data_IF_462927020774
#
_entry.id   IF_462927020774
#
_cell.length_a   1.000
_cell.length_b   1.000
_cell.length_c   1.000
_cell.angle_alpha   90.00
_cell.angle_beta   90.00
_cell.angle_gamma   90.00
#
_symmetry.space_group_name_H-M   'P 1'
#
loop_
_entity.id
_entity.type
_entity.pdbx_description
1 polymer ?
#
# COMPACT_ATOMS: atom_id res chain seq x y z
N UNK A 1 -29.24 0.29 14.37
CA UNK A 1 -27.30 0.98 14.32
C UNK A 1 -27.20 2.29 13.37
N UNK A 2 -26.52 3.09 13.88
CA UNK A 2 -26.38 4.46 12.79
C UNK A 2 -25.04 4.70 12.93
N UNK A 3 -24.37 3.98 13.09
CA UNK A 3 -23.24 4.28 13.06
C UNK A 3 -22.30 3.46 11.75
N UNK A 4 -21.32 4.53 11.06
CA UNK A 4 -21.01 4.21 9.65
C UNK A 4 -19.77 4.73 9.18
N UNK A 5 -18.66 4.38 8.25
CA UNK A 5 -17.89 4.65 8.26
C UNK A 5 -17.89 5.32 6.92
N UNK A 6 -17.02 6.47 6.58
CA UNK A 6 -17.05 7.65 5.42
C UNK A 6 -15.91 7.79 5.36
N UNK A 7 -16.06 7.49 3.63
CA UNK A 7 -14.85 7.16 3.23
C UNK A 7 -14.79 8.68 2.03
N UNK A 8 -13.56 9.66 1.96
CA UNK A 8 -13.21 10.56 1.18
C UNK A 8 -12.38 9.94 -0.24
N UNK A 9 -12.86 10.10 -0.93
CA UNK A 9 -11.86 9.30 -2.22
C UNK A 9 -11.10 10.27 -2.78
N UNK A 10 -10.13 10.12 -3.18
CA UNK A 10 -8.72 11.06 -3.18
C UNK A 10 -8.74 11.43 -4.67
N UNK A 11 -7.49 10.97 -5.61
CA UNK A 11 -7.17 11.52 -7.21
C UNK A 11 -7.81 10.90 -8.22
N UNK A 12 -8.91 9.91 -7.67
CA UNK A 12 -9.76 8.85 -8.65
C UNK A 12 -10.56 9.90 -9.57
N UNK A 13 -11.48 10.44 -7.94
CA UNK A 13 -12.32 11.78 -8.60
C UNK A 13 -11.90 12.71 -9.72
N UNK A 14 -10.61 12.61 -10.14
CA UNK A 14 -10.56 13.58 -11.43
C UNK A 14 -10.70 12.46 -12.61
N UNK A 15 -10.86 10.84 -12.43
CA UNK A 15 -10.29 10.57 -14.20
C UNK A 15 -11.64 10.43 -14.87
N UNK A 16 -12.32 11.30 -14.78
CA UNK A 16 -13.00 11.58 -15.90
C UNK A 16 -13.98 10.97 -16.40
N UNK A 17 -14.40 10.13 -17.37
CA UNK A 17 -15.41 9.11 -17.68
C UNK A 17 -15.07 7.91 -17.63
N UNK A 18 -13.66 7.96 -16.85
CA UNK A 18 -13.19 6.49 -16.44
C UNK A 18 -13.54 6.39 -14.76
N UNK A 19 -14.10 7.05 -14.57
CA UNK A 19 -14.24 7.25 -12.83
C UNK A 19 -14.84 6.08 -12.53
N UNK A 20 -15.98 5.74 -12.96
CA UNK A 20 -17.09 4.78 -12.56
C UNK A 20 -16.04 3.22 -12.45
N UNK A 21 -15.40 2.58 -13.44
CA UNK A 21 -14.43 1.76 -13.62
C UNK A 21 -13.35 1.89 -11.69
N UNK A 22 -12.94 2.69 -11.78
CA UNK A 22 -12.32 3.32 -10.42
C UNK A 22 -12.83 3.01 -9.62
N UNK A 23 -13.99 3.97 -9.01
CA UNK A 23 -14.80 3.53 -7.64
C UNK A 23 -15.36 2.08 -8.00
N UNK A 24 -15.90 1.36 -9.16
CA UNK A 24 -15.95 -0.17 -8.92
C UNK A 24 -15.13 -1.26 -8.60
N UNK A 25 -13.68 -0.45 -8.98
CA UNK A 25 -12.62 -1.23 -8.59
C UNK A 25 -12.13 -1.31 -7.25
N UNK A 26 -12.55 0.11 -6.75
CA UNK A 26 -12.49 0.39 -4.82
C UNK A 26 -13.78 -0.29 -3.98
N UNK A 27 -14.96 -0.25 -4.20
CA UNK A 27 -15.31 -1.09 -3.58
C UNK A 27 -15.72 -2.90 -3.55
N UNK A 28 -15.02 -3.04 -5.21
CA UNK A 28 -14.41 -4.53 -5.03
C UNK A 28 -13.44 -5.04 -3.73
N UNK A 29 -12.56 -4.11 -3.69
CA UNK A 29 -11.32 -3.69 -2.61
C UNK A 29 -11.75 -4.14 -1.60
N UNK A 30 -12.80 -2.76 -1.53
CA UNK A 30 -13.17 -3.22 -0.15
C UNK A 30 -14.14 -4.21 0.48
N UNK A 31 -14.87 -4.62 0.04
CA UNK A 31 -15.80 -5.52 -0.24
C UNK A 31 -14.85 -7.13 0.50
N UNK A 32 -13.99 -6.85 -0.07
CA UNK A 32 -12.88 -7.80 -0.10
C UNK A 32 -12.21 -8.55 1.22
N UNK A 33 -12.23 -6.55 2.05
CA UNK A 33 -11.22 -6.46 2.95
C UNK A 33 -12.33 -7.11 4.46
N UNK A 34 -13.65 -6.70 3.66
CA UNK A 34 -14.84 -6.87 4.83
C UNK A 34 -15.48 -7.86 4.90
N UNK A 35 -15.14 -8.64 4.05
CA UNK A 35 -15.42 -10.09 4.38
C UNK A 35 -15.61 -11.05 5.18
N UNK A 36 -14.62 -10.95 6.02
CA UNK A 36 -14.87 -11.99 7.59
C UNK A 36 -15.06 -10.98 8.55
N UNK A 37 -15.49 -9.83 8.18
CA UNK A 37 -15.88 -8.54 10.02
C UNK A 37 -17.44 -8.62 9.96
N UNK A 38 -18.55 -9.04 8.68
CA UNK A 38 -19.32 -9.16 9.38
C UNK A 38 -19.41 -8.78 7.67
N UNK A 39 -21.28 -8.05 7.44
CA UNK A 39 -21.93 -8.12 6.56
C UNK A 39 -22.04 -6.08 6.29
N UNK A 40 -21.23 -5.80 5.43
CA UNK A 40 -21.26 -4.46 5.12
C UNK A 40 -22.47 -4.25 3.70
N UNK A 41 -22.60 -2.91 3.36
CA UNK A 41 -23.48 -2.52 2.39
C UNK A 41 -22.27 -0.98 1.92
N UNK A 42 -21.40 -1.37 0.98
CA UNK A 42 -20.50 -0.41 0.63
C UNK A 42 -21.23 0.14 -0.95
N UNK A 43 -20.88 1.44 -0.70
CA UNK A 43 -21.43 2.51 -2.18
C UNK A 43 -20.66 3.66 -2.28
N UNK A 44 -20.83 3.67 -3.53
CA UNK A 44 -20.22 5.52 -3.52
C UNK A 44 -21.04 6.63 -3.86
N UNK A 45 -21.28 7.53 -3.28
CA UNK A 45 -21.94 8.42 -4.11
C UNK A 45 -21.14 10.07 -3.67
N UNK A 46 -21.11 10.98 -4.55
CA UNK A 46 -20.70 12.17 -4.40
C UNK A 46 -19.45 12.33 -3.69
N UNK A 47 -18.61 11.52 -4.67
CA UNK A 47 -17.18 11.33 -4.44
C UNK A 47 -16.89 10.75 -2.53
N UNK A 48 -17.93 10.74 -2.06
CA UNK A 48 -17.66 9.76 -0.71
C UNK A 48 -18.28 7.93 -0.78
N UNK A 49 -17.09 7.21 -0.39
CA UNK A 49 -17.69 5.67 -0.12
C UNK A 49 -17.81 5.44 1.19
N UNK A 50 -19.30 4.93 1.36
CA UNK A 50 -20.01 4.79 2.59
C UNK A 50 -20.08 2.99 2.86
N UNK A 51 -19.17 2.82 4.17
CA UNK A 51 -19.52 1.49 4.65
C UNK A 51 -20.26 1.31 5.42
N UNK A 52 -21.50 0.98 5.35
CA UNK A 52 -22.42 0.55 6.15
C UNK A 52 -23.07 -0.84 6.90
N UNK A 53 -22.93 -1.06 8.34
CA UNK A 53 -23.01 -2.01 8.83
C UNK A 53 -24.34 -2.44 8.85
N UNK A 54 -24.92 -3.74 7.94
CA UNK A 54 -26.39 -4.35 8.12
C UNK A 54 -26.41 -5.16 9.46
N UNK A 55 -25.50 -5.25 10.23
CA UNK A 55 -25.79 -6.40 10.99
C UNK A 55 -25.06 -5.64 12.75
N UNK A 56 -25.74 -6.13 13.76
CA UNK A 56 -25.38 -5.83 15.01
C UNK A 56 -23.54 -6.35 15.31
N UNK A 57 -23.54 -7.25 14.76
CA UNK A 57 -22.47 -8.38 14.71
C UNK A 57 -21.27 -7.76 14.03
N UNK A 58 -21.44 -6.73 13.58
CA UNK A 58 -20.60 -6.24 12.36
C UNK A 58 -19.04 -6.23 13.56
N UNK A 59 -17.88 -6.35 12.77
CA UNK A 59 -16.60 -5.76 13.38
C UNK A 59 -16.55 -4.06 12.86
N UNK A 60 -16.94 -3.29 13.61
CA UNK A 60 -16.57 -1.86 12.94
C UNK A 60 -15.16 -1.40 13.22
N UNK A 61 -14.60 -1.66 14.17
CA UNK A 61 -12.89 -1.84 14.39
C UNK A 61 -11.90 -2.13 13.52
N UNK A 62 -13.11 -3.53 12.83
CA UNK A 62 -11.46 -4.39 11.90
C UNK A 62 -11.85 -3.89 10.81
N UNK A 63 -13.06 -3.32 10.59
CA UNK A 63 -13.88 -2.61 9.41
C UNK A 63 -13.08 -0.96 9.23
N UNK A 64 -12.86 -0.19 10.13
CA UNK A 64 -12.34 1.07 9.98
C UNK A 64 -10.44 0.34 9.85
N UNK A 65 -10.22 -0.35 10.60
CA UNK A 65 -8.69 -0.70 10.04
C UNK A 65 -8.27 -1.18 9.15
N UNK A 66 -9.59 -1.93 8.23
CA UNK A 66 -9.17 -2.40 6.74
C UNK A 66 -9.30 -1.43 5.95
N UNK A 67 -10.40 -0.02 6.11
CA UNK A 67 -10.57 0.80 5.41
C UNK A 67 -9.44 2.05 5.76
N UNK A 68 -8.89 2.10 6.54
CA UNK A 68 -7.95 3.25 6.62
C UNK A 68 -6.08 2.76 5.76
N UNK A 69 -6.31 1.08 5.06
CA UNK A 69 -5.74 0.64 4.51
C UNK A 69 -5.82 0.61 3.02
N UNK A 70 -7.02 1.01 2.51
CA UNK A 70 -7.06 0.92 1.28
C UNK A 70 -6.98 2.08 0.63
N UNK A 71 -6.51 1.71 -0.38
CA UNK A 71 -5.55 2.70 -1.45
C UNK A 71 -6.62 3.21 -2.50
N UNK A 72 -6.54 4.66 -2.42
CA UNK A 72 -7.81 5.45 -3.26
C UNK A 72 -8.77 6.36 -2.33
N UNK A 73 -8.52 6.07 -1.18
CA UNK A 73 -9.18 6.74 0.33
C UNK A 73 -8.27 7.76 0.54
N UNK A 74 -8.42 9.06 0.54
CA UNK A 74 -7.68 9.87 1.27
C UNK A 74 -8.31 10.76 2.68
N UNK A 75 -8.93 10.18 3.15
CA UNK A 75 -9.42 10.37 4.65
C UNK A 75 -10.95 9.66 4.89
N UNK A 76 -10.83 9.35 5.96
CA UNK A 76 -11.84 8.36 6.83
C UNK A 76 -12.44 9.24 7.74
N UNK A 77 -13.85 9.06 8.33
CA UNK A 77 -14.87 9.16 9.65
C UNK A 77 -15.63 8.19 9.58
N UNK A 78 -15.39 8.03 11.02
CA UNK A 78 -16.38 7.66 11.71
C UNK A 78 -17.59 8.29 11.87
N UNK A 79 -18.93 8.39 11.52
CA UNK A 79 -20.12 9.01 11.50
C UNK A 79 -21.10 8.28 12.21
N UNK A 80 -22.54 8.73 12.42
CA UNK A 80 -23.71 8.82 12.74
C UNK A 80 -24.79 9.47 11.63
N UNK A 81 -25.38 8.53 11.56
CA UNK A 81 -26.43 8.93 10.43
C UNK A 81 -27.86 9.15 11.47
N UNK A 82 -28.31 10.47 11.13
CA UNK A 82 -29.80 10.74 11.22
C UNK A 82 -30.38 11.12 9.99
N UNK A 83 -31.31 11.59 10.80
CA UNK A 83 -32.74 12.60 9.99
C UNK A 83 -32.60 13.96 9.29
N UNK A 84 -32.85 13.97 8.31
CA UNK A 84 -32.37 15.34 7.56
C UNK A 84 -33.09 16.38 8.04
N UNK A 85 -32.81 16.81 9.21
CA UNK A 85 -33.56 18.17 10.52
C UNK A 85 -32.66 18.51 11.29
N UNK A 86 -32.32 19.54 11.49
CA UNK A 86 -31.84 20.83 11.97
C UNK A 86 -31.23 20.29 13.49
N UNK A 87 -33.14 19.72 14.22
CA UNK A 87 -32.71 19.48 15.78
C UNK A 87 -32.45 18.14 16.19
N UNK A 88 -32.83 17.06 15.10
CA UNK A 88 -32.39 15.90 14.51
C UNK A 88 -30.94 15.76 14.56
N UNK A 89 -30.01 16.57 14.16
CA UNK A 89 -28.48 16.51 13.83
C UNK A 89 -28.07 17.47 14.78
N UNK A 90 -28.37 18.09 15.94
CA UNK A 90 -28.16 18.39 17.25
C UNK A 90 -28.20 17.36 18.18
N UNK A 91 -29.61 16.93 18.29
CA UNK A 91 -29.45 15.38 19.22
C UNK A 91 -28.66 14.62 18.81
N UNK A 92 -28.33 13.99 17.91
CA UNK A 92 -27.16 13.07 17.19
C UNK A 92 -25.98 14.16 17.75
N UNK A 93 -25.55 15.03 17.61
CA UNK A 93 -24.25 15.51 17.85
C UNK A 93 -24.37 15.78 19.17
N UNK A 94 -25.25 16.22 20.18
CA UNK A 94 -25.03 15.72 21.41
C UNK A 94 -24.94 14.88 21.91
N UNK A 95 -25.75 13.51 21.58
CA UNK A 95 -25.37 12.27 22.02
C UNK A 95 -24.55 11.43 21.73
N UNK A 96 -23.65 11.57 20.16
CA UNK A 96 -22.59 10.99 19.32
C UNK A 96 -21.33 11.40 19.82
N UNK A 97 -21.22 12.68 20.24
CA UNK A 97 -19.91 12.80 20.45
C UNK A 97 -20.03 13.50 21.66
N UNK A 98 -20.74 13.23 22.65
CA UNK A 98 -20.97 13.91 24.45
C UNK A 98 -19.44 13.44 24.72
N UNK A 99 -18.83 12.25 25.03
CA UNK A 99 -17.55 12.30 25.43
C UNK A 99 -16.10 13.06 24.93
N UNK A 100 -16.37 13.58 23.41
CA UNK A 100 -15.09 14.73 22.52
C UNK A 100 -15.74 16.26 23.52
N UNK A 101 -17.06 16.32 23.41
CA UNK A 101 -17.79 17.55 23.66
C UNK A 101 -17.36 18.16 25.05
N UNK A 102 -17.41 16.57 25.73
CA UNK A 102 -17.05 17.16 27.50
C UNK A 102 -15.04 17.25 27.71
N UNK A 103 -14.20 16.33 26.42
CA UNK A 103 -12.86 16.70 26.75
C UNK A 103 -12.49 18.09 26.15
N UNK A 104 -13.42 18.43 24.84
CA UNK A 104 -12.39 19.51 24.70
C UNK A 104 -12.61 20.67 25.32
N UNK A 105 -11.61 21.65 24.74
CA UNK A 105 -11.58 22.92 25.22
C UNK A 105 -12.17 24.20 24.47
N UNK A 106 -11.83 23.77 23.23
CA UNK A 106 -12.44 24.81 22.01
C UNK A 106 -12.77 23.45 20.63
N UNK A 107 -13.82 24.51 19.85
CA UNK A 107 -14.33 23.60 19.20
C UNK A 107 -14.96 24.89 18.23
N UNK A 108 -15.44 24.27 17.02
CA UNK A 108 -15.99 24.74 15.69
C UNK A 108 -17.02 23.43 15.03
N UNK A 109 -17.89 24.33 14.46
CA UNK A 109 -18.91 23.61 13.77
C UNK A 109 -18.45 23.72 12.06
N UNK A 110 -18.52 22.97 11.36
CA UNK A 110 -18.60 22.99 10.01
C UNK A 110 -19.53 21.86 9.46
N UNK A 111 -20.36 22.73 8.82
CA UNK A 111 -21.43 21.79 7.77
C UNK A 111 -21.25 21.97 6.55
N UNK A 112 -21.74 20.84 5.44
CA UNK A 112 -21.49 20.60 4.05
C UNK A 112 -22.82 20.19 4.21
N UNK A 113 -23.53 21.64 2.46
CA UNK A 113 -24.51 20.55 2.60
C UNK A 113 -24.67 20.40 0.84
N UNK A 114 -25.08 19.53 0.71
CA UNK A 114 -25.05 18.92 -0.57
C UNK A 114 -26.66 18.59 -1.33
N UNK A 115 -27.59 18.55 -0.48
CA UNK A 115 -28.80 18.58 -0.70
C UNK A 115 -29.12 20.18 -0.45
N UNK A 116 -29.56 20.84 -1.62
CA UNK A 116 -30.22 22.20 -1.60
C UNK A 116 -31.49 22.64 -1.26
N UNK A 117 -32.29 21.77 -0.70
CA UNK A 117 -33.81 21.33 -0.89
C UNK A 117 -33.51 21.71 0.97
N UNK A 118 -32.57 21.32 1.63
CA UNK A 118 -32.51 21.48 3.21
C UNK A 118 -32.70 22.78 3.47
N UNK A 119 -33.57 23.32 4.51
CA UNK A 119 -34.41 24.93 4.49
C UNK A 119 -32.91 25.38 4.87
N UNK A 120 -31.63 25.01 5.40
CA UNK A 120 -30.69 25.93 5.69
C UNK A 120 -29.27 26.20 4.92
N UNK A 121 -28.90 27.32 4.72
CA UNK A 121 -27.49 27.02 4.61
C UNK A 121 -26.42 26.58 5.56
N UNK A 122 -25.49 26.29 5.05
CA UNK A 122 -24.06 25.32 5.73
C UNK A 122 -23.86 26.88 6.75
N UNK A 123 -23.70 27.80 6.23
CA UNK A 123 -23.46 28.66 7.37
C UNK A 123 -24.62 28.57 8.45
N UNK A 124 -25.48 28.81 8.30
CA UNK A 124 -26.55 28.99 9.28
C UNK A 124 -26.93 27.61 10.07
N UNK A 125 -26.34 26.59 9.67
CA UNK A 125 -26.66 25.31 10.72
C UNK A 125 -25.42 25.28 11.25
N UNK A 126 -24.16 25.41 10.48
CA UNK A 126 -22.85 25.83 11.69
C UNK A 126 -23.51 26.73 12.87
N UNK A 127 -24.16 27.68 12.67
CA UNK A 127 -24.38 29.03 13.50
C UNK A 127 -25.04 28.28 14.54
N UNK A 128 -26.37 27.74 13.93
CA UNK A 128 -27.60 26.68 15.01
C UNK A 128 -26.58 26.02 15.97
N UNK A 129 -25.83 24.75 15.15
CA UNK A 129 -25.75 23.79 16.31
C UNK A 129 -24.51 24.30 17.01
N UNK A 130 -23.15 25.10 16.62
CA UNK A 130 -22.60 25.61 17.00
C UNK A 130 -23.15 26.17 18.43
N UNK A 131 -24.04 27.18 18.67
CA UNK A 131 -24.76 28.45 19.81
C UNK A 131 -25.12 26.99 20.55
N UNK A 132 -25.87 26.23 19.97
CA UNK A 132 -26.99 25.00 21.27
C UNK A 132 -25.39 23.93 21.68
N UNK A 133 -24.72 23.82 20.80
CA UNK A 133 -23.51 23.50 21.60
C UNK A 133 -22.97 24.21 22.81
N UNK A 134 -22.22 25.35 22.49
CA UNK A 134 -21.47 26.44 23.09
C UNK A 134 -22.33 26.58 25.05
N UNK A 135 -23.77 26.59 24.39
CA UNK A 135 -24.85 26.61 25.63
C UNK A 135 -24.45 25.17 26.74
N UNK A 136 -25.04 24.38 26.01
CA UNK A 136 -25.08 22.69 26.65
C UNK A 136 -23.79 22.30 27.12
N UNK A 137 -22.54 22.91 26.61
CA UNK A 137 -21.25 22.24 26.97
C UNK A 137 -20.76 23.83 27.49
N UNK A 138 -20.75 23.70 28.89
CA UNK A 138 -19.68 25.17 29.74
C UNK A 138 -18.21 25.09 29.50
N UNK A 139 -17.67 23.80 29.41
CA UNK A 139 -16.35 23.39 29.24
C UNK A 139 -16.10 24.06 27.70
N UNK A 140 -16.56 24.41 26.89
CA UNK A 140 -16.12 24.25 25.21
C UNK A 140 -15.90 26.32 25.18
N UNK A 141 -15.39 26.57 24.43
CA UNK A 141 -15.19 27.62 23.60
C UNK A 141 -15.29 27.77 22.09
N UNK A 142 -15.72 28.30 21.33
CA UNK A 142 -15.87 28.59 20.10
C UNK A 142 -14.27 29.22 19.21
N UNK A 143 -13.79 28.43 18.77
CA UNK A 143 -12.50 29.05 18.08
C UNK A 143 -12.65 28.48 16.73
N UNK A 144 -12.47 29.20 15.66
CA UNK A 144 -12.96 28.88 14.10
C UNK A 144 -11.12 28.36 13.54
N UNK A 145 -9.99 28.84 14.25
CA UNK A 145 -8.70 29.24 13.94
C UNK A 145 -8.32 27.81 14.14
N UNK A 146 -8.02 27.54 15.37
CA UNK A 146 -7.43 26.71 16.37
C UNK A 146 -8.09 25.59 17.27
N UNK A 147 -9.56 24.87 16.81
CA UNK A 147 -10.11 24.80 17.22
C UNK A 147 -9.26 23.22 18.05
N UNK A 148 -9.26 22.41 19.02
CA UNK A 148 -9.44 21.29 19.41
C UNK A 148 -10.41 20.31 19.03
N UNK A 149 -11.46 20.74 18.56
CA UNK A 149 -12.78 19.67 18.43
C UNK A 149 -13.47 20.44 17.03
N UNK A 150 -13.32 19.39 15.79
CA UNK A 150 -14.48 19.97 14.93
C UNK A 150 -15.18 19.31 15.00
N UNK A 151 -16.65 19.44 14.92
CA UNK A 151 -18.04 19.07 14.82
C UNK A 151 -18.18 19.02 13.51
N UNK A 152 -18.48 17.89 12.17
CA UNK A 152 -19.20 17.72 10.88
C UNK A 152 -20.53 17.51 11.10
N UNK A 153 -20.77 18.51 10.08
CA UNK A 153 -22.42 18.28 9.66
C UNK A 153 -22.41 17.89 8.70
N UNK A 154 -22.86 16.91 8.00
CA UNK A 154 -22.90 16.76 6.34
C UNK A 154 -24.65 16.13 5.80
N UNK A 155 -25.21 17.11 5.28
CA UNK A 155 -26.55 16.84 4.75
C UNK A 155 -26.59 16.38 3.36
N UNK A 156 -26.79 15.51 3.09
CA UNK A 156 -26.53 14.57 1.55
C UNK A 156 -27.97 14.32 1.21
N UNK A 157 -28.22 13.80 0.16
CA UNK A 157 -30.02 13.49 -0.32
C UNK A 157 -30.50 12.59 0.39
N UNK A 158 -30.16 11.55 1.05
CA UNK A 158 -31.49 10.39 2.03
C UNK A 158 -31.31 10.63 3.35
N UNK A 159 -30.22 11.25 3.88
CA UNK A 159 -29.62 11.24 5.38
C UNK A 159 -28.49 12.45 5.87
N UNK A 160 -28.71 12.91 6.95
CA UNK A 160 -27.67 13.68 7.29
C UNK A 160 -27.02 12.81 8.39
N UNK A 161 -25.20 13.45 8.42
CA UNK A 161 -24.68 12.73 9.25
C UNK A 161 -23.80 13.61 9.99
N UNK A 162 -23.33 13.50 11.15
CA UNK A 162 -22.54 13.83 11.98
C UNK A 162 -21.32 12.82 12.46
N UNK A 163 -20.14 13.83 12.85
CA UNK A 163 -18.59 12.91 12.58
C UNK A 163 -18.17 14.09 13.48
N UNK A 164 -16.78 13.66 13.71
CA UNK A 164 -15.47 14.41 13.87
C UNK A 164 -13.94 14.13 13.58
N UNK A 165 -12.83 14.63 13.57
CA UNK A 165 -11.99 14.15 13.69
C UNK A 165 -11.37 13.61 12.61
N UNK A 166 -12.08 13.81 11.48
CA UNK A 166 -11.29 13.12 9.86
C UNK A 166 -9.75 12.77 10.10
N UNK A 167 -9.66 10.95 10.10
CA UNK A 167 -8.01 10.58 9.67
C UNK A 167 -7.31 10.22 8.66
N UNK A 168 -6.23 10.40 8.52
CA UNK A 168 -6.13 10.37 6.96
C UNK A 168 -5.94 9.29 6.86
N UNK A 169 -6.70 8.64 5.17
CA UNK A 169 -6.33 7.32 4.83
C UNK A 169 -5.07 6.98 3.95
N UNK A 170 -5.15 6.41 3.34
CA UNK A 170 -3.85 5.61 2.24
C UNK A 170 -3.08 6.52 1.40
N UNK A 171 -4.27 7.05 0.59
CA UNK A 171 -4.48 7.78 -0.49
C UNK A 171 -4.55 6.57 -2.10
N UNK A 172 -3.65 7.34 -3.27
CA UNK A 172 -3.49 6.15 -3.85
C UNK A 172 -4.88 6.38 -5.06
N UNK A 173 -4.54 5.04 -5.54
CA UNK A 173 -5.55 4.30 -6.54
C UNK A 173 -5.52 3.11 -6.17
N UNK A 174 -6.85 2.50 -6.44
CA UNK A 174 -7.34 1.43 -6.33
C UNK A 174 -6.61 -0.15 -7.36
N UNK A 175 -5.94 -0.62 -6.09
CA UNK A 175 -5.33 -2.17 -6.55
C UNK A 175 -5.83 -2.79 -7.76
N UNK A 176 -4.79 -3.19 -9.09
CA UNK A 176 -5.19 -3.64 -10.07
C UNK A 176 -6.25 -3.10 -11.19
N UNK A 177 -6.32 -1.64 -10.78
CA UNK A 177 -6.53 -0.34 -11.67
C UNK A 177 -5.97 -0.34 -12.95
N UNK A 178 -4.52 -0.50 -12.61
CA UNK A 178 -3.29 0.19 -13.79
C UNK A 178 -2.57 -1.46 -14.01
N UNK A 179 -3.30 -2.38 -13.84
CA UNK A 179 -2.21 -3.46 -14.20
C UNK A 179 -1.47 -4.50 -12.94
N UNK A 180 -0.57 -5.14 -13.36
CA UNK A 180 -0.28 -5.97 -12.75
C UNK A 180 1.28 -6.02 -13.02
N UNK A 181 2.50 -6.09 -11.90
CA UNK A 181 3.60 -5.94 -12.43
C UNK A 181 4.37 -7.30 -11.11
N UNK A 182 5.39 -7.38 -11.34
CA UNK A 182 6.35 -8.75 -10.87
C UNK A 182 7.49 -8.36 -9.99
N UNK A 183 7.13 -7.64 -8.48
CA UNK A 183 8.24 -7.08 -7.62
C UNK A 183 9.23 -8.57 -7.04
N UNK A 184 10.60 -7.75 -7.31
CA UNK A 184 11.33 -8.75 -6.68
C UNK A 184 11.37 -8.52 -5.11
N UNK A 185 11.25 -9.27 -3.81
CA UNK A 185 10.95 -9.63 -2.78
C UNK A 185 12.37 -9.78 -2.27
N UNK A 186 13.04 -8.99 -1.49
CA UNK A 186 14.22 -9.96 -0.45
C UNK A 186 13.89 -9.37 1.23
N UNK A 187 14.17 -10.02 2.09
CA UNK A 187 14.29 -9.78 3.46
C UNK A 187 14.74 -8.80 4.40
N UNK A 188 15.18 -7.53 3.07
CA UNK A 188 15.61 -6.33 3.57
C UNK A 188 14.35 -5.14 3.07
N UNK A 189 15.03 -4.31 4.23
CA UNK A 189 14.06 -2.86 4.12
C UNK A 189 13.70 -2.60 3.08
N UNK A 190 14.07 -2.36 1.84
CA UNK A 190 13.81 -1.37 0.47
C UNK A 190 12.99 -2.25 0.09
N UNK A 191 12.78 -3.76 -0.23
CA UNK A 191 12.08 -3.87 -1.42
C UNK A 191 10.44 -4.56 -1.07
N UNK A 192 10.04 -4.74 0.34
CA UNK A 192 8.87 -4.25 0.77
C UNK A 192 8.32 -2.67 0.42
N UNK A 193 8.90 -1.46 0.73
CA UNK A 193 8.74 -0.49 0.49
C UNK A 193 8.13 -0.36 -0.60
N UNK A 194 9.09 -0.92 -1.58
CA UNK A 194 9.11 0.11 -3.37
C UNK A 194 7.90 -0.95 -3.61
N UNK A 195 7.59 -2.49 -3.34
CA UNK A 195 6.22 -3.03 -3.21
C UNK A 195 5.01 -1.88 -3.13
N UNK A 196 4.87 -1.66 -1.98
CA UNK A 196 4.12 -0.79 -1.27
C UNK A 196 3.61 0.03 -2.21
N UNK A 197 4.40 1.23 -2.45
CA UNK A 197 4.97 2.50 -3.20
C UNK A 197 4.20 2.25 -4.88
N UNK A 198 4.34 0.89 -5.61
CA UNK A 198 3.85 0.82 -6.40
C UNK A 198 2.18 0.24 -6.60
N UNK A 199 2.12 -0.65 -5.66
CA UNK A 199 0.71 -0.94 -5.28
C UNK A 199 -0.35 0.31 -5.08
N UNK A 200 0.25 1.08 -4.15
CA UNK A 200 -0.44 2.48 -4.09
C UNK A 200 -1.31 3.13 -5.32
N UNK A 201 0.24 2.98 -6.08
CA UNK A 201 -0.09 3.66 -7.59
C UNK A 201 -1.11 2.16 -8.45
N UNK A 202 -2.32 1.70 -7.73
CA UNK A 202 -3.06 0.98 -8.16
C UNK A 202 -2.54 -0.21 -9.00
N UNK A 203 -1.24 -0.78 -9.05
CA UNK A 203 -0.36 -1.89 -9.34
C UNK A 203 -1.12 -3.34 -8.71
N UNK A 204 -1.78 -3.97 -9.12
CA UNK A 204 -1.64 -5.69 -8.57
C UNK A 204 -0.13 -5.98 -8.77
N UNK A 205 0.49 -7.06 -7.64
CA UNK A 205 1.70 -7.61 -7.59
C UNK A 205 1.92 -9.03 -7.48
N UNK A 206 2.75 -9.30 -8.21
CA UNK A 206 3.11 -10.60 -7.83
C UNK A 206 4.30 -10.93 -7.55
N UNK A 207 5.11 -11.05 -6.47
CA UNK A 207 6.41 -11.29 -5.68
C UNK A 207 7.53 -12.16 -6.38
N UNK A 208 8.37 -12.37 -6.51
CA UNK A 208 9.61 -12.79 -6.93
C UNK A 208 10.70 -13.27 -5.41
N UNK A 209 10.83 -13.87 -4.79
CA UNK A 209 12.01 -14.16 -4.02
C UNK A 209 12.54 -15.09 -4.78
N UNK A 210 14.12 -15.20 -4.29
CA UNK A 210 15.12 -15.73 -4.73
C UNK A 210 16.06 -16.64 -3.67
N UNK A 211 15.73 -17.98 -3.70
CA UNK A 211 16.04 -18.73 -2.18
C UNK A 211 17.27 -19.55 -2.33
N UNK A 212 18.47 -19.24 -1.33
CA UNK A 212 19.81 -20.32 -2.01
C UNK A 212 20.08 -21.39 -0.99
N UNK A 213 19.15 -22.17 -0.96
CA UNK A 213 19.20 -23.54 0.26
C UNK A 213 20.83 -24.28 -0.42
N UNK A 214 21.77 -24.65 0.57
CA UNK A 214 21.16 -24.79 1.79
C UNK A 214 22.53 -23.23 2.43
N UNK A 215 23.01 -22.21 1.50
CA UNK A 215 23.27 -21.17 1.96
C UNK A 215 22.60 -20.00 2.46
N UNK A 216 21.12 -20.20 2.51
CA UNK A 216 20.65 -19.19 2.94
C UNK A 216 19.10 -20.67 4.16
N UNK A 217 18.61 -19.56 4.97
CA UNK A 217 18.58 -20.64 6.05
C UNK A 217 16.24 -21.07 5.83
N UNK A 218 16.03 -21.97 5.85
CA UNK A 218 14.37 -21.76 5.74
C UNK A 218 13.84 -20.38 6.74
N UNK A 219 14.48 -20.07 7.88
CA UNK A 219 14.22 -19.07 8.66
C UNK A 219 14.27 -17.52 7.70
N UNK A 220 14.92 -17.30 6.42
CA UNK A 220 15.32 -15.99 5.71
C UNK A 220 14.15 -16.41 4.41
N UNK A 221 13.70 -17.66 4.26
CA UNK A 221 12.26 -18.20 3.40
C UNK A 221 11.32 -17.44 4.17
N UNK A 222 10.92 -18.13 5.68
CA UNK A 222 9.79 -17.52 5.92
C UNK A 222 9.64 -16.22 6.53
N UNK A 223 11.07 -15.62 6.20
CA UNK A 223 11.23 -13.72 6.76
C UNK A 223 10.79 -12.82 5.76
N UNK A 224 11.21 -13.67 4.47
CA UNK A 224 10.24 -13.12 3.43
C UNK A 224 8.98 -13.15 3.25
N UNK A 225 8.43 -14.45 3.57
CA UNK A 225 6.88 -14.64 3.45
C UNK A 225 6.03 -14.46 4.22
N UNK A 226 6.56 -13.25 5.18
CA UNK A 226 5.78 -12.75 6.81
C UNK A 226 6.19 -11.25 6.36
N UNK A 227 7.23 -11.08 5.51
CA UNK A 227 7.33 -9.61 4.88
C UNK A 227 6.23 -9.71 3.60
N UNK A 228 5.42 -10.58 3.10
CA UNK A 228 5.07 -10.29 2.01
C UNK A 228 3.25 -10.25 2.42
N UNK A 229 3.10 -11.38 3.74
CA UNK A 229 1.91 -11.48 4.45
C UNK A 229 1.50 -10.13 5.49
N UNK A 230 2.31 -8.97 5.78
CA UNK A 230 2.71 -7.82 5.88
C UNK A 230 2.07 -6.71 5.23
N UNK A 231 2.17 -7.04 3.76
CA UNK A 231 2.11 -6.16 2.51
C UNK A 231 0.05 -6.49 1.99
N UNK A 232 -0.01 -8.09 2.64
CA UNK A 232 -0.70 -7.74 2.29
C UNK A 232 -2.80 -7.04 3.06
N UNK A 233 -2.51 -6.39 3.47
CA UNK A 233 -3.54 -5.52 4.07
C UNK A 233 -3.35 -4.33 3.40
N UNK A 234 -2.35 -3.84 2.70
CA UNK A 234 -2.16 -3.06 1.98
C UNK A 234 -2.58 -3.02 0.17
N UNK A 235 -2.14 -4.09 -0.20
CA UNK A 235 -1.81 -4.70 -1.29
C UNK A 235 -3.11 -5.56 -2.02
N UNK A 236 -3.99 -6.26 -0.89
CA UNK A 236 -4.81 -7.26 -1.57
C UNK A 236 -3.95 -8.24 -1.36
N UNK A 237 -4.61 -9.32 -2.16
CA UNK A 237 -4.49 -10.86 -2.20
C UNK A 237 -2.80 -10.57 -3.04
N UNK A 238 -2.14 -11.42 -3.00
CA UNK A 238 -0.51 -11.65 -3.17
C UNK A 238 -0.41 -12.86 -3.78
N UNK A 239 0.47 -13.63 -5.02
CA UNK A 239 1.22 -14.72 -5.00
C UNK A 239 2.66 -15.04 -4.96
N UNK A 240 3.42 -15.30 -4.42
CA UNK A 240 4.82 -15.23 -4.02
C UNK A 240 5.32 -16.47 -4.60
N UNK A 241 6.22 -16.27 -5.57
CA UNK A 241 7.20 -17.55 -6.02
C UNK A 241 8.42 -17.43 -5.62
N UNK A 242 8.67 -18.45 -4.79
CA UNK A 242 10.39 -18.79 -4.40
C UNK A 242 11.10 -19.78 -5.01
N UNK A 243 11.62 -19.01 -5.81
CA UNK A 243 12.79 -19.77 -7.18
C UNK A 243 14.19 -19.82 -6.52
N UNK A 244 14.03 -21.55 -6.84
CA UNK A 244 15.50 -22.16 -5.84
C UNK A 244 16.63 -21.06 -7.04
N UNK A 245 18.01 -20.99 -6.29
CA UNK A 245 18.90 -19.96 -7.19
C UNK A 245 20.34 -20.56 -6.68
N UNK A 246 20.47 -21.59 -5.54
CA UNK A 246 21.64 -21.78 -5.53
C UNK A 246 22.79 -22.45 -6.84
N UNK A 247 22.15 -23.09 -7.64
CA UNK A 247 22.53 -23.85 -8.33
C UNK A 247 23.35 -22.62 -10.18
N UNK A 248 22.33 -21.23 -10.33
CA UNK A 248 23.05 -20.05 -10.63
C UNK A 248 24.18 -20.01 -10.50
N UNK A 249 23.93 -19.53 -8.28
CA UNK A 249 25.60 -18.73 -8.22
C UNK A 249 26.16 -19.75 -8.03
N UNK A 250 26.37 -20.83 -7.90
CA UNK A 250 27.56 -22.18 -7.89
C UNK A 250 28.00 -21.88 -9.02
N UNK A 251 27.21 -21.91 -10.46
CA UNK A 251 27.85 -21.55 -11.86
C UNK A 251 28.72 -20.88 -12.12
N UNK A 252 27.88 -19.20 -11.63
CA UNK A 252 28.46 -18.14 -11.59
C UNK A 252 29.76 -18.15 -11.29
N UNK A 253 30.13 -18.93 -9.76
CA UNK A 253 30.86 -18.88 -9.04
C UNK A 253 32.37 -19.48 -10.02
N UNK A 254 31.79 -20.60 -10.25
CA UNK A 254 32.64 -21.46 -10.88
C UNK A 254 33.52 -21.04 -11.99
N UNK A 255 32.61 -20.26 -12.53
CA UNK A 255 33.02 -20.25 -14.22
C UNK A 255 32.96 -18.68 -14.59
N UNK A 256 33.07 -17.93 -13.69
CA UNK A 256 32.76 -16.28 -13.99
C UNK A 256 33.55 -15.03 -12.55
N UNK A 257 34.40 -14.25 -13.58
CA UNK A 257 35.28 -13.41 -12.77
C UNK A 257 34.18 -13.17 -11.38
N UNK A 258 35.01 -13.01 -9.92
CA UNK A 258 34.90 -12.96 -8.78
C UNK A 258 33.63 -11.54 -9.13
N UNK A 259 34.32 -10.44 -9.79
CA UNK A 259 34.41 -8.97 -9.08
C UNK A 259 32.80 -8.77 -10.44
N UNK A 260 32.41 -9.63 -11.10
CA UNK A 260 31.49 -9.79 -11.86
C UNK A 260 30.03 -10.34 -10.73
N UNK A 261 30.27 -11.26 -9.82
CA UNK A 261 29.33 -12.05 -9.70
C UNK A 261 27.67 -11.45 -9.12
N UNK A 262 28.05 -10.17 -8.38
CA UNK A 262 26.92 -9.82 -7.89
C UNK A 262 26.07 -8.93 -9.49
N UNK A 263 26.45 -8.31 -10.43
CA UNK A 263 25.91 -8.04 -12.02
C UNK A 263 25.41 -9.32 -12.66
N UNK A 264 26.03 -10.32 -12.14
CA UNK A 264 25.50 -11.54 -13.12
C UNK A 264 24.89 -12.25 -12.46
N UNK A 265 24.72 -12.08 -11.39
CA UNK A 265 23.27 -12.76 -10.48
C UNK A 265 22.39 -11.86 -10.56
N UNK A 266 22.37 -10.57 -10.64
CA UNK A 266 21.29 -9.66 -10.42
C UNK A 266 20.78 -10.46 -12.09
N UNK A 267 21.43 -9.98 -13.07
CA UNK A 267 21.06 -10.26 -14.37
C UNK A 267 20.34 -11.47 -14.67
N UNK A 268 20.51 -12.44 -13.97
CA UNK A 268 19.49 -13.52 -13.93
C UNK A 268 18.48 -13.56 -13.18
N UNK A 269 18.33 -12.94 -12.04
CA UNK A 269 17.12 -12.58 -11.48
C UNK A 269 16.21 -11.81 -11.97
N UNK A 270 16.81 -11.05 -13.19
CA UNK A 270 15.97 -9.71 -13.99
C UNK A 270 15.04 -11.04 -15.06
N UNK A 271 16.02 -11.64 -15.33
CA UNK A 271 15.42 -13.11 -16.76
C UNK A 271 14.22 -13.81 -16.19
N UNK A 272 14.52 -14.05 -14.86
CA UNK A 272 13.50 -15.14 -13.84
C UNK A 272 12.29 -14.56 -13.59
N UNK A 273 12.68 -13.18 -13.33
CA UNK A 273 11.34 -12.22 -13.00
C UNK A 273 10.29 -11.58 -13.77
N UNK A 274 11.22 -11.39 -15.29
CA UNK A 274 10.67 -11.07 -16.65
C UNK A 274 10.32 -12.63 -17.15
N UNK A 275 10.57 -13.23 -17.13
CA UNK A 275 9.59 -14.70 -17.28
C UNK A 275 8.60 -15.00 -16.38
N UNK A 276 8.25 -15.14 -14.87
CA UNK A 276 7.31 -15.11 -14.42
C UNK A 276 6.47 -13.68 -14.40
N UNK A 277 6.70 -12.74 -15.20
CA UNK A 277 5.81 -11.59 -15.43
C UNK A 277 5.17 -11.49 -16.77
N UNK A 278 6.01 -12.60 -17.87
CA UNK A 278 5.13 -12.95 -18.90
C UNK A 278 4.17 -14.19 -18.74
N UNK A 279 4.69 -15.25 -17.49
CA UNK A 279 3.74 -16.26 -17.13
C UNK A 279 1.77 -15.31 -16.36
N UNK A 280 2.38 -14.51 -15.68
CA UNK A 280 1.09 -14.01 -15.44
C UNK A 280 0.69 -12.62 -15.85
N UNK A 281 1.32 -12.11 -17.15
CA UNK A 281 0.91 -11.04 -17.53
C UNK A 281 1.00 -9.87 -17.08
N UNK A 282 1.71 -10.02 -16.13
CA UNK A 282 2.23 -8.77 -15.80
C UNK A 282 3.33 -7.71 -16.89
N UNK A 283 2.72 -6.51 -17.02
CA UNK A 283 3.80 -5.36 -17.59
C UNK A 283 4.60 -4.85 -17.42
N UNK A 284 5.80 -5.04 -16.28
CA UNK A 284 6.56 -4.19 -15.63
C UNK A 284 7.31 -5.02 -14.54
N UNK A 285 8.62 -4.87 -14.18
CA UNK A 285 9.34 -5.59 -13.02
C UNK A 285 9.39 -3.97 -11.97
N UNK A 286 9.51 -4.53 -10.74
CA UNK A 286 9.44 -3.60 -9.25
C UNK A 286 10.53 -4.32 -8.97
N UNK A 287 11.76 -3.70 -8.51
CA UNK A 287 12.72 -3.54 -7.52
C UNK A 287 12.81 -2.92 -6.06
N UNK A 288 13.59 -2.92 -5.09
CA UNK A 288 13.89 -1.85 -4.24
C UNK A 288 15.50 -1.56 -4.54
N UNK A 289 15.88 -1.48 -5.74
CA UNK A 289 17.57 -0.65 -5.83
C UNK A 289 16.97 0.63 -5.42
N UNK A 290 18.35 1.24 -4.85
CA UNK A 290 18.43 3.19 -4.60
C UNK A 290 19.95 3.37 -5.33
N UNK A 291 20.27 4.28 -5.56
CA UNK A 291 21.55 4.43 -6.04
C UNK A 291 22.06 5.10 -5.04
N UNK A 292 23.35 4.42 -5.04
CA UNK A 292 24.37 4.37 -4.26
C UNK A 292 24.41 3.95 -3.04
N UNK A 293 23.91 3.10 -2.40
CA UNK A 293 23.41 2.40 -1.56
C UNK A 293 24.29 1.05 -1.11
N UNK A 294 24.73 0.38 -2.50
CA UNK A 294 25.65 -0.84 -2.26
C UNK A 294 26.09 -0.57 -3.65
N UNK A 295 27.70 -1.52 -4.09
CA UNK A 295 28.76 -1.38 -4.94
C UNK A 295 27.81 -2.21 -5.91
N UNK A 296 26.82 -2.78 -6.11
CA UNK A 296 25.50 -3.26 -7.27
C UNK A 296 24.60 -2.34 -7.84
N UNK A 297 24.31 -1.41 -7.03
CA UNK A 297 23.57 0.03 -7.59
C UNK A 297 24.13 1.24 -7.82
N UNK A 298 24.87 1.28 -8.90
CA UNK A 298 25.91 2.24 -9.31
C UNK A 298 25.05 2.57 -10.74
N UNK A 299 24.89 3.70 -11.70
CA UNK A 299 24.26 3.90 -13.01
C UNK A 299 24.63 2.40 -13.75
N UNK A 300 26.09 2.36 -13.86
CA UNK A 300 26.54 1.37 -14.75
C UNK A 300 26.22 -0.03 -14.23
N UNK A 301 26.00 -0.63 -13.00
CA UNK A 301 25.52 -1.67 -12.71
C UNK A 301 24.24 -1.76 -12.97
N UNK A 302 23.03 -1.29 -12.72
CA UNK A 302 21.45 -0.57 -13.11
C UNK A 302 21.88 -0.73 -14.52
N UNK A 303 22.72 -0.12 -15.17
CA UNK A 303 21.76 -0.31 -17.01
C UNK A 303 22.48 -1.63 -17.64
N UNK A 304 24.08 -2.53 -16.89
CA UNK A 304 23.78 -3.60 -17.42
C UNK A 304 22.85 -4.71 -16.78
N UNK A 305 22.19 -4.67 -15.60
CA UNK A 305 20.78 -5.33 -15.26
C UNK A 305 19.73 -4.82 -16.12
N UNK A 306 19.54 -3.69 -16.17
CA UNK A 306 18.16 -3.40 -17.29
C UNK A 306 18.61 -4.22 -18.65
N UNK A 307 19.14 -4.13 -19.07
CA UNK A 307 20.05 -4.33 -20.84
C UNK A 307 19.11 -5.99 -20.93
N UNK A 308 18.92 -6.53 -19.71
CA UNK A 308 18.55 -7.96 -20.33
C UNK A 308 16.72 -8.20 -20.37
N UNK A 309 16.71 -7.21 -19.80
CA UNK A 309 14.71 -7.04 -19.83
C UNK A 309 14.32 -6.33 -20.69
N UNK A 310 13.40 -6.68 -21.72
CA UNK A 310 11.91 -5.60 -22.17
C UNK A 310 11.45 -5.25 -21.40
N UNK A 311 10.43 -5.55 -20.40
CA UNK A 311 9.68 -4.72 -19.81
C UNK A 311 10.50 -3.39 -19.12
N UNK A 312 9.33 -2.51 -18.83
CA UNK A 312 9.59 -1.63 -18.17
C UNK A 312 10.43 -1.94 -16.68
N UNK A 313 11.13 -1.19 -15.91
CA UNK A 313 11.59 -1.56 -14.61
C UNK A 313 11.64 -0.65 -13.46
N UNK A 314 10.56 -0.51 -12.85
CA UNK A 314 9.74 0.77 -11.67
C UNK A 314 11.07 0.45 -10.49
N UNK A 315 12.08 1.31 -10.42
CA UNK A 315 12.12 1.23 -9.01
C UNK A 315 11.65 2.76 -8.28
N UNK A 316 11.08 2.27 -7.62
CA UNK A 316 10.29 3.53 -6.92
C UNK A 316 10.88 3.95 -5.75
N UNK A 317 12.01 3.56 -4.82
CA UNK A 317 12.68 3.97 -4.00
C UNK A 317 14.69 4.48 -4.43
N UNK A 318 14.28 4.52 -6.15
CA UNK A 318 15.97 5.13 -6.17
C UNK A 318 16.31 6.25 -6.21
N UNK A 319 15.73 7.29 -5.37
CA UNK A 319 15.95 8.31 -5.10
C UNK A 319 16.22 8.58 -3.72
N UNK A 320 15.18 7.93 -3.32
CA UNK A 320 15.15 8.37 -1.51
C UNK A 320 16.43 7.69 -0.75
N UNK A 321 16.46 8.76 0.47
CA UNK A 321 17.41 8.28 1.37
C UNK A 321 16.97 6.97 2.65
N UNK A 322 18.22 6.27 3.10
CA UNK A 322 17.65 5.23 4.16
C UNK A 322 16.56 5.57 4.91
N UNK A 323 16.47 6.95 5.56
CA UNK A 323 15.80 7.28 5.96
C UNK A 323 14.36 7.71 6.11
N UNK A 324 14.14 7.79 4.52
CA UNK A 324 12.65 8.25 3.98
C UNK A 324 12.00 6.61 4.14
N UNK A 325 13.09 5.57 3.42
CA UNK A 325 12.36 4.00 3.22
C UNK A 325 12.35 3.78 4.62
N UNK A 326 12.82 3.71 5.53
CA UNK A 326 13.18 3.68 7.23
C UNK A 326 11.21 3.65 7.38
N UNK A 327 11.15 5.20 7.41
CA UNK A 327 9.98 5.94 7.92
C UNK A 327 8.42 4.97 7.40
N UNK A 328 8.98 5.13 5.99
CA UNK A 328 7.37 3.88 4.86
C UNK A 328 7.51 2.87 6.00
N UNK A 329 8.80 1.97 5.92
CA UNK A 329 8.60 0.59 6.43
C UNK A 329 7.94 0.29 7.74
N UNK A 330 8.15 1.65 8.59
CA UNK A 330 7.64 1.88 10.14
C UNK A 330 6.14 1.58 9.86
N UNK A 331 5.70 2.50 9.07
CA UNK A 331 4.44 3.31 8.70
C UNK A 331 3.37 1.73 8.23
N UNK A 332 4.75 0.96 7.18
CA UNK A 332 3.75 -0.24 6.51
C UNK A 332 4.05 -1.65 7.72
N UNK A 333 4.64 -1.03 8.62
CA UNK A 333 4.92 -2.58 9.58
C UNK A 333 5.78 -3.49 9.31
N UNK A 334 6.60 -3.18 8.37
CA UNK A 334 7.25 -4.02 7.87
C UNK A 334 8.96 -4.36 8.32
N UNK A 335 9.11 -3.08 8.63
CA UNK A 335 10.73 -2.46 9.24
C UNK A 335 11.30 -3.81 10.32
N UNK A 336 10.05 -3.72 11.43
CA UNK A 336 10.57 -5.05 12.76
C UNK A 336 11.61 -6.33 12.04
N UNK A 337 10.04 -6.90 10.68
CA UNK A 337 10.89 -8.21 10.08
C UNK A 337 11.95 -7.85 9.56
N UNK A 338 11.95 -6.54 8.92
CA UNK A 338 12.89 -6.81 7.83
C UNK A 338 14.29 -6.64 8.29
N UNK A 339 14.42 -6.12 10.01
CA UNK A 339 15.91 -6.14 10.08
C UNK A 339 16.43 -7.44 11.60
N UNK A 340 15.35 -8.28 11.43
CA UNK A 340 15.86 -9.89 11.59
C UNK A 340 17.40 -10.51 11.29
N UNK A 341 18.08 -11.22 11.96
CA UNK A 341 19.14 -11.38 11.35
C UNK A 341 19.44 -12.56 10.80
N UNK A 342 18.43 -13.05 9.11
CA UNK A 342 18.40 -13.70 8.51
C UNK A 342 18.90 -13.26 6.87
N UNK A 343 20.09 -13.53 6.58
CA UNK A 343 20.57 -13.87 5.25
C UNK A 343 20.00 -13.33 4.08
N UNK A 344 19.31 -12.36 3.11
CA UNK A 344 19.69 -13.11 2.01
C UNK A 344 20.31 -13.45 1.11
N UNK A 345 19.70 -14.35 -0.17
CA UNK A 345 20.89 -14.76 -1.60
C UNK A 345 21.73 -13.91 -1.72
N UNK A 346 21.53 -12.63 -2.20
CA UNK A 346 22.35 -11.65 -2.58
C UNK A 346 23.91 -11.80 -1.39
N UNK A 347 23.88 -11.70 -0.63
CA UNK A 347 24.82 -11.88 0.76
C UNK A 347 25.74 -12.78 0.98
N UNK A 348 25.26 -14.53 0.29
CA UNK A 348 26.06 -15.49 0.28
C UNK A 348 27.27 -15.78 -0.09
N UNK A 349 27.55 -14.97 -1.87
CA UNK A 349 29.05 -15.06 -2.15
C UNK A 349 29.15 -14.12 -2.52
N UNK A 350 29.32 -12.94 -1.99
CA UNK A 350 29.35 -11.20 -2.06
C UNK A 350 31.01 -11.05 -2.55
N UNK A 351 31.28 -10.86 -3.64
CA UNK A 351 32.82 -10.55 -3.92
C UNK A 351 33.48 -9.61 -3.11
N UNK A 352 34.91 -9.87 -2.59
CA UNK A 352 35.82 -8.81 -2.05
C UNK A 352 36.15 -7.55 -2.50
N UNK A 353 35.98 -7.82 -3.77
CA UNK A 353 35.99 -6.45 -4.64
C UNK A 353 35.23 -6.28 -5.60
N UNK A 354 33.68 -6.41 -5.54
CA UNK A 354 32.65 -6.20 -6.62
C UNK A 354 32.85 -5.05 -7.45
N UNK A 355 33.02 -5.01 -8.59
CA UNK A 355 33.09 -3.99 -9.88
C UNK A 355 31.84 -3.05 -9.66
N UNK A 356 31.75 -1.74 -8.99
CA UNK A 356 31.01 -0.95 -9.34
C UNK A 356 30.82 -0.03 -10.33
N UNK A 357 32.08 -0.19 -11.27
CA UNK A 357 31.82 0.39 -13.07
C UNK A 357 31.91 -0.88 -14.22
N UNK A 358 31.15 -1.71 -13.96
CA UNK A 358 31.52 -3.23 -14.83
C UNK A 358 31.15 -2.31 -16.27
N UNK A 359 31.86 -2.79 -17.39
CA UNK A 359 32.08 -2.62 -18.49
C UNK A 359 30.71 -3.65 -18.91
N UNK A 360 29.42 -3.71 -19.77
CA UNK A 360 28.67 -4.48 -20.24
C UNK A 360 29.29 -5.35 -21.57
N UNK A 361 30.41 -5.35 -22.09
CA UNK A 361 31.37 -5.95 -22.81
C UNK A 361 31.77 -7.50 -22.30
N UNK A 362 32.47 -7.32 -21.10
CA UNK A 362 33.15 -7.69 -19.90
C UNK A 362 32.02 -8.67 -19.12
N UNK A 363 31.32 -8.40 -19.04
CA UNK A 363 30.08 -8.94 -18.36
C UNK A 363 29.58 -9.81 -19.48
N UNK A 364 28.76 -9.77 -20.46
CA UNK A 364 28.85 -10.90 -21.83
C UNK A 364 29.53 -11.58 -22.07
N UNK A 365 31.08 -11.48 -22.14
CA UNK A 365 32.18 -11.90 -21.78
C UNK A 365 31.69 -13.45 -20.69
N UNK A 366 31.81 -12.71 -19.79
CA UNK A 366 31.52 -13.52 -18.49
C UNK A 366 30.09 -14.76 -18.49
N UNK A 367 29.20 -14.28 -19.16
CA UNK A 367 27.63 -14.77 -19.16
C UNK A 367 27.92 -16.02 -20.66
N UNK A 368 28.25 -15.71 -21.65
CA UNK A 368 28.42 -16.35 -22.46
C UNK A 368 29.38 -18.06 -21.92
N UNK A 369 30.11 -17.80 -21.48
CA UNK A 369 30.49 -19.23 -20.33
C UNK A 369 29.36 -19.91 -19.48
N UNK A 370 28.04 -19.48 -19.49
CA UNK A 370 26.91 -20.08 -18.81
C UNK A 370 26.14 -20.39 -19.61
N UNK A 371 25.76 -21.83 -19.59
CA UNK A 371 24.27 -22.44 -20.28
C UNK A 371 22.88 -21.45 -19.47
N UNK A 372 22.72 -20.46 -20.10
CA UNK A 372 21.74 -19.46 -18.67
C UNK A 372 20.33 -20.03 -19.82
N UNK A 373 20.19 -20.20 -20.70
CA UNK A 373 18.71 -20.82 -20.77
C UNK A 373 18.38 -22.17 -19.77
N UNK A 374 19.19 -23.08 -19.48
CA UNK A 374 19.31 -24.28 -18.89
C UNK A 374 19.00 -23.68 -17.48
N UNK A 375 20.16 -22.93 -17.37
CA UNK A 375 19.98 -22.78 -15.79
C UNK A 375 18.74 -21.76 -15.61
N UNK A 376 17.99 -21.03 -16.02
CA UNK A 376 16.48 -20.01 -15.81
C UNK A 376 15.68 -21.46 -16.02
N UNK A 377 15.45 -21.89 -17.55
CA UNK A 377 14.56 -22.90 -16.77
C UNK A 377 14.32 -24.25 -15.94
N UNK A 378 15.96 -24.32 -15.55
CA UNK A 378 15.87 -25.56 -14.42
C UNK A 378 15.42 -24.71 -12.97
N UNK A 379 15.69 -23.29 -12.54
CA UNK A 379 15.27 -22.55 -11.77
C UNK A 379 13.40 -22.53 -11.92
N UNK A 380 12.94 -21.89 -12.65
CA UNK A 380 11.53 -21.48 -12.95
C UNK A 380 10.69 -23.04 -12.69
N UNK A 381 11.07 -24.29 -13.18
CA UNK A 381 10.54 -25.44 -12.81
C UNK A 381 10.68 -25.82 -11.59
N UNK A 382 11.72 -25.45 -10.64
CA UNK A 382 11.86 -25.95 -8.93
C UNK A 382 10.83 -24.67 -8.47
N UNK A 383 10.37 -23.71 -8.75
CA UNK A 383 9.76 -22.64 -8.06
C UNK A 383 8.71 -23.04 -7.35
N UNK A 384 8.80 -22.99 -6.27
CA UNK A 384 7.45 -22.68 -5.06
C UNK A 384 6.47 -21.47 -4.95
N UNK A 385 4.98 -22.18 -4.77
CA UNK A 385 4.21 -21.08 -5.05
C UNK A 385 3.44 -20.82 -4.06
N UNK A 386 3.40 -19.22 -3.35
CA UNK A 386 2.37 -19.64 -2.20
C UNK A 386 1.63 -18.23 -2.82
N UNK A 387 0.42 -18.76 -2.25
CA UNK A 387 -0.97 -17.36 -2.41
C UNK A 387 -1.23 -16.95 -0.50
N UNK A 388 -1.32 -15.69 -0.74
CA UNK A 388 -1.19 -14.76 0.24
C UNK A 388 -2.58 -13.83 0.44
#
# INVERSE_FOLDING_TARGET
MDEIILLKLGELVLKGLNRRSFEDKLIGNARRRLKDLGQFRVYTKQSTMYVEPLEETCDMDGAWLAMSRLFGVVGLSRARACAKDKDALLACAKTYLDGRLRAAKTFKVESKRADKSFPMTSVELSRYVGGELDEAYPNLQVDVHHPELTVYLEVRDYAAYVHADPEPGAGGLPVGIGGRAVSLLSGGIDSPVASWMIAKRGIALELVHFFSYPYTSEQAKQKVLDLAKLLTPWCGHMVVHVVPFTAIQEELRRKCPEELFTVLMRRFMMRIAEQVAQRTGAGALVTGECLGQVASQTMEAMRATTAVCSLPILRPVVGMDKEEIVRIARKIGTFETSILPYEDCCTVFTPRHPATKPKLEIILDGESKLDSDALIAAALEGTEVFEL
#
